data_IF_441342557392
#
_entry.id   IF_441342557392
#
_cell.length_a   1.000
_cell.length_b   1.000
_cell.length_c   1.000
_cell.angle_alpha   90.00
_cell.angle_beta   90.00
_cell.angle_gamma   90.00
#
_symmetry.space_group_name_H-M   'P 1'
#
loop_
_entity.id
_entity.type
_entity.pdbx_description
1 polymer ?
#
# COMPACT_ATOMS: atom_id res chain seq x y z
N UNK A 1 -41.91 13.22 -42.93
CA UNK A 1 -42.14 13.97 -41.30
C UNK A 1 -42.04 12.55 -40.20
N UNK A 2 -42.58 11.60 -40.67
CA UNK A 2 -42.78 10.20 -39.99
C UNK A 2 -41.29 9.75 -39.95
N UNK A 3 -40.76 9.16 -41.13
CA UNK A 3 -39.27 8.75 -41.00
C UNK A 3 -38.43 9.38 -40.40
N UNK A 4 -38.52 11.02 -40.83
CA UNK A 4 -37.06 11.57 -39.15
C UNK A 4 -37.26 11.35 -38.30
N UNK A 5 -38.95 10.97 -37.81
CA UNK A 5 -39.08 11.07 -36.29
C UNK A 5 -38.48 9.42 -35.84
N UNK A 6 -38.72 8.46 -36.56
CA UNK A 6 -38.47 6.93 -36.49
C UNK A 6 -36.68 7.37 -36.50
N UNK A 7 -35.96 7.72 -37.22
CA UNK A 7 -34.82 7.76 -37.10
C UNK A 7 -34.02 8.68 -36.52
N UNK A 8 -34.31 9.76 -35.78
CA UNK A 8 -34.13 10.87 -34.57
C UNK A 8 -34.36 9.53 -33.22
N UNK A 9 -35.57 8.62 -32.95
CA UNK A 9 -35.65 7.93 -31.96
C UNK A 9 -34.72 6.76 -31.87
N UNK A 10 -34.34 6.54 -33.06
CA UNK A 10 -33.45 5.25 -33.14
C UNK A 10 -31.87 5.43 -32.51
N UNK A 11 -31.40 6.86 -33.11
CA UNK A 11 -30.01 7.62 -32.66
C UNK A 11 -30.13 7.45 -30.65
N UNK A 12 -31.28 7.97 -30.95
CA UNK A 12 -31.49 8.17 -29.13
C UNK A 12 -31.48 7.24 -28.41
N UNK A 13 -32.55 5.73 -29.22
CA UNK A 13 -31.80 4.15 -28.63
C UNK A 13 -30.18 3.96 -28.53
N UNK A 14 -29.63 3.96 -29.43
CA UNK A 14 -28.53 3.64 -29.68
C UNK A 14 -27.38 4.51 -28.86
N UNK A 15 -27.49 5.95 -28.56
CA UNK A 15 -26.76 6.63 -27.65
C UNK A 15 -27.13 5.98 -26.20
N UNK A 16 -28.09 5.86 -25.88
CA UNK A 16 -28.34 4.96 -24.38
C UNK A 16 -27.93 3.90 -24.10
N UNK A 17 -28.57 3.10 -25.37
CA UNK A 17 -27.23 1.63 -25.16
C UNK A 17 -26.31 1.46 -24.87
N UNK A 18 -26.00 2.12 -25.89
CA UNK A 18 -23.98 2.71 -25.71
C UNK A 18 -22.79 2.94 -24.17
N UNK A 19 -24.29 4.14 -24.07
CA UNK A 19 -24.07 5.16 -22.36
C UNK A 19 -23.73 3.83 -21.33
N UNK A 20 -24.95 2.94 -21.08
CA UNK A 20 -25.20 1.43 -20.47
C UNK A 20 -24.71 0.60 -20.46
N UNK A 21 -23.77 0.35 -21.91
CA UNK A 21 -22.69 -0.62 -22.20
C UNK A 21 -21.43 -0.20 -21.36
N UNK A 22 -21.28 0.77 -21.53
CA UNK A 22 -20.17 2.11 -21.25
C UNK A 22 -20.03 1.73 -19.85
N UNK A 23 -21.19 2.14 -18.79
CA UNK A 23 -21.05 2.13 -17.49
C UNK A 23 -20.84 0.79 -17.02
N UNK A 24 -21.92 0.05 -17.57
CA UNK A 24 -21.35 -1.61 -17.09
C UNK A 24 -20.00 -2.08 -17.14
N UNK A 25 -19.17 -1.81 -18.29
CA UNK A 25 -17.64 -1.95 -18.39
C UNK A 25 -17.21 -0.90 -17.53
N UNK A 26 -17.33 -0.20 -17.26
CA UNK A 26 -16.36 1.10 -16.52
C UNK A 26 -16.65 0.39 -14.95
N UNK A 27 -17.85 0.65 -14.58
CA UNK A 27 -17.85 -0.40 -12.92
C UNK A 27 -17.20 -1.89 -12.99
N UNK A 28 -17.17 -2.93 -14.10
CA UNK A 28 -16.24 -4.08 -13.20
C UNK A 28 -15.10 -3.57 -14.09
N UNK A 29 -14.48 -2.54 -14.37
CA UNK A 29 -13.55 -2.29 -14.79
C UNK A 29 -13.11 -1.59 -13.64
N UNK A 30 -13.53 -1.08 -12.47
CA UNK A 30 -13.23 -0.34 -11.38
C UNK A 30 -13.51 -0.94 -10.40
N UNK A 31 -14.40 -2.40 -10.27
CA UNK A 31 -13.80 -3.21 -8.99
C UNK A 31 -12.88 -4.49 -9.89
N UNK A 32 -12.40 -4.51 -10.84
CA UNK A 32 -11.13 -5.09 -10.77
C UNK A 32 -10.24 -4.30 -10.49
N UNK A 33 -10.11 -2.72 -10.97
CA UNK A 33 -9.06 -2.50 -10.38
C UNK A 33 -8.45 -2.35 -8.75
N UNK A 34 -9.73 -2.10 -8.05
CA UNK A 34 -10.09 -2.29 -6.59
C UNK A 34 -9.83 -3.81 -5.90
N UNK A 35 -9.99 -4.74 -6.71
CA UNK A 35 -9.82 -6.06 -6.56
C UNK A 35 -7.74 -6.37 -6.61
N UNK A 36 -7.52 -6.02 -7.38
CA UNK A 36 -5.93 -5.53 -8.37
C UNK A 36 -4.94 -4.91 -6.94
N UNK A 37 -5.85 -3.87 -6.59
CA UNK A 37 -5.39 -2.94 -5.53
C UNK A 37 -5.07 -3.25 -4.08
N UNK A 38 -5.95 -4.36 -3.93
CA UNK A 38 -5.95 -4.64 -2.40
C UNK A 38 -5.42 -5.89 -2.41
N UNK A 39 -5.21 -6.80 -3.20
CA UNK A 39 -3.92 -7.83 -3.65
C UNK A 39 -2.75 -7.63 -3.57
N UNK A 40 -2.29 -6.39 -4.29
CA UNK A 40 -1.13 -5.60 -4.16
C UNK A 40 -0.99 -5.17 -2.38
N UNK A 41 -1.79 -4.72 -1.87
CA UNK A 41 -1.83 -3.56 -0.67
C UNK A 41 -1.40 -5.28 -0.02
N UNK A 42 -2.06 -6.30 0.09
CA UNK A 42 -1.65 -7.25 1.08
C UNK A 42 -0.35 -8.38 0.66
N UNK A 43 -0.29 -8.07 -0.54
CA UNK A 43 1.06 -8.46 -0.80
C UNK A 43 2.62 -7.55 -0.39
N UNK A 44 2.66 -6.09 -0.38
CA UNK A 44 3.07 -5.16 0.05
C UNK A 44 3.23 -5.48 1.86
N UNK A 45 2.18 -5.62 2.39
CA UNK A 45 2.17 -5.57 4.04
C UNK A 45 2.64 -7.04 3.98
N UNK A 46 3.03 -7.72 3.22
CA UNK A 46 3.41 -9.32 3.85
C UNK A 46 4.80 -8.83 3.53
N UNK A 47 5.35 -8.46 2.73
CA UNK A 47 6.73 -7.71 2.21
C UNK A 47 7.13 -7.20 3.07
N UNK A 48 6.44 -6.50 3.88
CA UNK A 48 7.06 -5.34 4.76
C UNK A 48 7.17 -5.87 6.14
N UNK A 49 5.82 -6.79 6.64
CA UNK A 49 6.23 -7.64 7.69
C UNK A 49 7.75 -8.58 7.61
N UNK A 50 7.90 -9.10 6.44
CA UNK A 50 8.89 -9.64 6.60
C UNK A 50 10.02 -9.17 6.58
N UNK A 51 10.55 -8.03 6.24
CA UNK A 51 11.60 -7.19 6.08
C UNK A 51 11.77 -6.36 7.93
N UNK A 52 10.68 -6.29 8.50
CA UNK A 52 10.61 -6.07 9.42
C UNK A 52 11.32 -7.12 10.81
N UNK A 53 10.30 -8.29 10.15
CA UNK A 53 10.82 -9.67 11.20
C UNK A 53 12.17 -9.82 11.10
N UNK A 54 12.98 -9.74 9.82
CA UNK A 54 14.56 -9.78 9.78
C UNK A 54 15.11 -8.72 10.56
N UNK A 55 14.57 -7.62 10.08
CA UNK A 55 15.83 -6.37 10.49
C UNK A 55 15.48 -6.73 11.86
N UNK A 56 14.13 -6.60 12.89
CA UNK A 56 14.17 -6.12 14.29
C UNK A 56 14.73 -7.95 14.78
N UNK A 57 14.89 -8.43 14.43
CA UNK A 57 15.71 -10.28 14.75
C UNK A 57 17.34 -9.84 14.99
N UNK A 58 17.49 -9.09 13.88
CA UNK A 58 18.49 -8.78 13.60
C UNK A 58 19.10 -7.61 15.04
N UNK A 59 18.54 -6.70 15.40
CA UNK A 59 18.62 -5.92 16.31
C UNK A 59 18.70 -6.14 17.52
N UNK A 60 17.55 -7.18 17.73
CA UNK A 60 17.53 -7.54 19.05
C UNK A 60 18.43 -8.53 19.30
N UNK A 61 19.34 -9.40 18.33
CA UNK A 61 20.63 -10.14 18.32
C UNK A 61 21.33 -9.61 18.83
N UNK A 62 21.65 -8.64 18.18
CA UNK A 62 22.44 -7.34 18.43
C UNK A 62 22.89 -6.82 19.96
N UNK A 63 21.15 -6.59 20.59
CA UNK A 63 21.39 -5.84 21.44
C UNK A 63 21.30 -4.32 21.65
N UNK A 64 21.62 -3.54 20.41
CA UNK A 64 21.03 -2.39 20.43
C UNK A 64 20.95 -1.86 18.72
N UNK A 65 20.62 -0.69 18.31
CA UNK A 65 20.20 -0.44 17.13
C UNK A 65 21.09 0.78 16.94
N UNK A 66 21.52 1.15 15.64
CA UNK A 66 22.25 2.19 15.10
C UNK A 66 21.33 3.32 14.92
N UNK A 67 22.01 4.84 14.77
CA UNK A 67 20.68 5.60 14.57
C UNK A 67 20.16 5.57 13.22
N UNK A 68 21.01 4.86 12.40
CA UNK A 68 20.35 5.31 10.78
C UNK A 68 19.64 3.81 10.83
N UNK A 69 19.54 3.12 11.72
CA UNK A 69 19.12 1.57 11.62
C UNK A 69 17.78 1.56 11.97
N UNK A 70 17.73 2.56 13.20
CA UNK A 70 16.33 3.43 13.93
C UNK A 70 15.35 4.24 12.83
N UNK A 71 16.07 4.69 12.08
CA UNK A 71 15.53 5.27 11.34
C UNK A 71 15.16 5.11 9.70
N UNK A 72 15.31 3.77 9.41
CA UNK A 72 15.24 3.62 8.43
C UNK A 72 13.91 2.32 8.67
N UNK A 73 13.72 1.73 9.89
CA UNK A 73 12.86 0.72 10.33
C UNK A 73 11.88 2.10 11.18
N UNK A 74 12.09 3.21 11.44
CA UNK A 74 10.63 3.92 11.13
C UNK A 74 10.05 3.95 9.89
N UNK A 75 11.17 4.46 9.33
CA UNK A 75 10.33 4.33 7.77
C UNK A 75 9.48 3.22 7.37
N UNK A 76 9.93 2.01 7.64
CA UNK A 76 9.59 0.47 7.12
C UNK A 76 8.53 0.62 7.98
N UNK A 77 7.92 0.70 9.23
CA UNK A 77 7.12 0.56 10.18
C UNK A 77 5.81 1.73 9.68
N UNK A 78 6.07 2.55 9.15
CA UNK A 78 5.56 3.81 9.01
C UNK A 78 4.28 3.35 7.58
N UNK A 79 5.38 2.62 6.64
CA UNK A 79 4.74 2.26 5.65
C UNK A 79 3.71 0.74 6.16
N UNK A 80 4.24 -0.04 7.16
CA UNK A 80 3.52 -1.26 7.07
C UNK A 80 2.35 -0.95 7.98
N UNK A 81 2.20 -0.10 8.58
CA UNK A 81 1.47 0.45 9.61
C UNK A 81 0.33 1.16 8.66
N UNK A 82 1.09 2.23 7.96
CA UNK A 82 -0.21 2.94 7.05
C UNK A 82 -0.86 1.75 5.70
N UNK A 83 -0.36 1.05 5.51
CA UNK A 83 -0.94 -0.16 4.51
C UNK A 83 -1.87 -0.61 5.51
N UNK A 84 -2.39 -0.90 6.61
CA UNK A 84 -3.32 -1.45 7.97
C UNK A 84 -2.63 -2.62 8.45
N UNK A 85 -0.82 -2.64 8.46
CA UNK A 85 -0.14 -3.42 9.32
C UNK A 85 -0.40 -3.89 10.36
N UNK A 86 -0.42 -4.91 11.31
CA UNK A 86 -0.45 -5.01 12.38
C UNK A 86 -0.08 -6.24 12.90
N UNK A 87 -0.25 -7.18 14.57
CA UNK A 87 0.16 -8.11 14.94
C UNK A 87 1.68 -7.92 15.36
N UNK A 88 2.55 -8.65 14.96
CA UNK A 88 3.51 -9.35 15.06
C UNK A 88 4.78 -8.45 15.00
N UNK A 89 4.57 -7.55 13.54
CA UNK A 89 5.13 -6.74 13.31
C UNK A 89 5.46 -5.40 14.32
N UNK A 90 3.78 -5.40 15.06
CA UNK A 90 4.03 -3.86 15.72
C UNK A 90 4.81 -4.40 17.21
N UNK A 91 4.64 -5.66 17.49
CA UNK A 91 5.48 -6.14 19.13
C UNK A 91 7.06 -5.84 18.37
N UNK A 92 7.54 -6.52 17.63
CA UNK A 92 8.46 -6.79 16.93
C UNK A 92 9.44 -4.99 17.03
N UNK A 93 8.60 -3.94 16.85
CA UNK A 93 9.19 -2.59 16.23
C UNK A 93 8.99 -2.35 17.71
N UNK A 94 7.97 -2.35 18.64
CA UNK A 94 7.89 -1.73 19.87
C UNK A 94 8.87 -2.30 20.36
N UNK A 95 9.32 -3.56 20.72
CA UNK A 95 10.77 -3.95 21.00
C UNK A 95 11.98 -3.37 20.69
N UNK A 96 11.92 -3.52 19.45
CA UNK A 96 13.33 -2.58 18.92
C UNK A 96 13.39 -0.84 19.65
N UNK A 97 12.10 -0.43 19.52
CA UNK A 97 12.61 0.57 20.38
C UNK A 97 13.10 0.88 21.56
N UNK A 98 12.79 -0.09 22.12
CA UNK A 98 13.95 -0.11 23.96
C UNK A 98 14.97 -0.36 23.95
N UNK A 99 15.51 -0.80 22.43
CA UNK A 99 17.12 -0.76 22.38
C UNK A 99 17.61 0.22 22.94
N UNK A 100 18.95 0.32 23.23
CA UNK A 100 19.78 0.77 23.34
C UNK A 100 20.11 1.54 21.92
N UNK A 101 20.09 3.10 21.67
CA UNK A 101 20.43 3.68 20.35
C UNK A 101 22.07 4.17 20.61
N UNK A 102 22.55 3.17 19.17
CA UNK A 102 24.07 4.30 19.44
C UNK A 102 24.48 4.88 17.93
N UNK A 103 25.36 5.84 18.03
CA UNK A 103 25.77 6.81 16.90
C UNK A 103 26.27 5.84 15.70
N UNK A 104 25.52 5.84 14.70
CA UNK A 104 26.08 5.54 13.45
C UNK A 104 27.17 6.60 13.00
N UNK A 105 28.81 5.89 12.86
CA UNK A 105 29.69 6.96 12.22
C UNK A 105 29.85 7.26 10.99
N UNK A 106 28.40 6.63 9.91
CA UNK A 106 28.16 7.24 8.72
C UNK A 106 27.47 8.58 8.23
N UNK A 107 26.94 8.53 9.93
CA UNK A 107 25.68 10.10 9.45
C UNK A 107 26.08 11.26 10.39
N UNK A 108 27.15 10.86 11.68
CA UNK A 108 27.02 11.60 12.89
C UNK A 108 28.31 12.14 12.40
N UNK A 109 28.14 13.50 12.03
CA UNK A 109 29.22 14.69 11.73
C UNK A 109 30.14 14.55 12.80
N UNK A 110 31.46 14.52 12.35
CA UNK A 110 32.85 14.81 13.27
C UNK A 110 32.60 16.32 14.00
N UNK A 111 32.14 16.02 15.53
CA UNK A 111 32.33 17.40 16.33
C UNK A 111 33.56 17.75 16.61
#
# INVERSE_FOLDING_TARGET
>A
MQKRHALEKEKLMAKDRERKEWLENHDKNVEAMKEIDEKNREGNVAVLHHMIWIECRTYLDHGYILTSELDDLEHLYRSYSGLGGNGSGKILYNKCQNLPVKGDPYIEEDS
#
